data_IF_542370924023
#
_entry.id   IF_542370924023
#
_cell.length_a   1.000
_cell.length_b   1.000
_cell.length_c   1.000
_cell.angle_alpha   90.00
_cell.angle_beta   90.00
_cell.angle_gamma   90.00
#
_symmetry.space_group_name_H-M   'P 1'
#
loop_
_entity.id
_entity.type
_entity.pdbx_description
1 polymer ?
#
# COMPACT_ATOMS: atom_id res chain seq x y z
N UNK A 1 7.65 -27.57 -15.14
CA UNK A 1 7.12 -25.93 -15.33
C UNK A 1 6.27 -26.72 -17.01
N UNK A 2 5.10 -25.66 -16.93
CA UNK A 2 4.22 -26.08 -17.87
C UNK A 2 4.27 -24.86 -18.31
N UNK A 3 5.04 -25.04 -19.62
CA UNK A 3 5.03 -23.70 -20.67
C UNK A 3 3.96 -23.84 -21.59
N UNK A 4 3.17 -22.60 -21.81
CA UNK A 4 2.18 -22.78 -22.91
C UNK A 4 2.54 -22.24 -24.21
N UNK A 5 1.98 -22.73 -25.26
CA UNK A 5 2.46 -21.86 -26.41
C UNK A 5 1.58 -20.80 -26.95
N UNK A 6 1.54 -20.06 -27.78
CA UNK A 6 0.76 -18.96 -28.28
C UNK A 6 -0.69 -19.31 -28.34
N UNK A 7 -0.95 -20.36 -28.18
CA UNK A 7 -2.56 -21.05 -28.54
C UNK A 7 -3.02 -21.17 -26.63
N UNK A 8 -2.04 -21.39 -25.88
CA UNK A 8 -2.22 -22.00 -24.69
C UNK A 8 -2.32 -22.93 -24.63
N UNK A 9 -1.67 -24.09 -24.91
CA UNK A 9 -1.77 -25.27 -25.19
C UNK A 9 -0.38 -25.52 -24.56
N UNK A 10 0.20 -26.70 -23.20
CA UNK A 10 1.15 -27.21 -22.41
C UNK A 10 2.01 -27.52 -23.72
N UNK A 11 2.97 -26.73 -23.58
CA UNK A 11 4.58 -27.01 -24.41
C UNK A 11 5.67 -27.22 -23.18
N UNK A 12 5.38 -28.77 -22.78
CA UNK A 12 6.69 -29.15 -21.92
C UNK A 12 8.01 -28.76 -22.72
N UNK A 13 8.23 -29.11 -23.77
CA UNK A 13 9.68 -29.17 -24.71
C UNK A 13 9.83 -27.60 -24.86
N UNK A 14 9.32 -26.79 -24.86
CA UNK A 14 9.49 -25.24 -25.40
C UNK A 14 11.10 -25.10 -24.69
N UNK A 15 12.12 -24.61 -25.16
CA UNK A 15 13.48 -24.31 -24.35
C UNK A 15 13.11 -23.12 -23.76
N UNK A 16 12.86 -22.77 -22.05
CA UNK A 16 13.09 -21.40 -21.78
C UNK A 16 14.76 -20.81 -22.54
N UNK A 17 14.48 -19.98 -23.18
CA UNK A 17 15.66 -19.08 -23.74
C UNK A 17 16.60 -18.46 -22.61
N UNK A 18 17.01 -18.41 -21.93
CA UNK A 18 17.64 -17.89 -20.66
C UNK A 18 19.01 -17.33 -21.09
N UNK A 19 18.93 -16.11 -21.30
CA UNK A 19 20.48 -15.59 -21.93
C UNK A 19 21.17 -15.66 -20.55
N UNK A 20 23.04 -15.83 -21.54
CA UNK A 20 23.62 -16.15 -20.01
C UNK A 20 24.15 -15.03 -19.30
N UNK A 21 23.61 -15.89 -17.67
CA UNK A 21 23.94 -15.00 -16.52
C UNK A 21 22.11 -14.27 -16.29
N UNK A 22 20.81 -14.30 -17.43
CA UNK A 22 19.53 -14.19 -16.55
C UNK A 22 19.36 -15.27 -15.86
N UNK A 23 17.87 -15.02 -14.87
CA UNK A 23 17.77 -15.88 -13.77
C UNK A 23 15.85 -16.22 -14.57
N UNK A 24 15.63 -17.53 -14.11
CA UNK A 24 14.18 -17.64 -14.64
C UNK A 24 13.24 -17.05 -13.94
N UNK A 25 11.82 -16.31 -13.98
CA UNK A 25 10.97 -15.48 -13.16
C UNK A 25 10.49 -16.87 -12.87
N UNK A 26 9.70 -16.28 -10.93
CA UNK A 26 8.33 -17.11 -10.54
C UNK A 26 7.96 -15.32 -10.00
N UNK A 27 6.53 -16.04 -10.41
CA UNK A 27 5.89 -15.20 -9.97
C UNK A 27 5.40 -15.71 -7.94
N UNK A 28 4.86 -14.45 -7.54
CA UNK A 28 4.26 -14.78 -6.06
C UNK A 28 3.20 -14.09 -5.86
N UNK A 29 1.83 -14.46 -6.45
CA UNK A 29 0.55 -14.26 -6.06
C UNK A 29 0.20 -13.94 -4.49
N UNK A 30 -0.38 -12.28 -4.04
CA UNK A 30 -0.69 -12.30 -2.82
C UNK A 30 -2.28 -11.95 -2.59
N UNK A 31 -2.66 -12.37 -1.66
CA UNK A 31 -4.60 -12.21 -1.10
C UNK A 31 -4.50 -12.32 0.01
N UNK A 32 -5.59 -11.62 0.57
CA UNK A 32 -6.21 -12.40 1.94
C UNK A 32 -7.46 -12.27 2.21
N UNK A 33 -7.73 -13.64 3.45
CA UNK A 33 -9.04 -13.75 3.19
C UNK A 33 -9.19 -13.88 4.45
N UNK A 34 -10.74 -13.46 5.26
CA UNK A 34 -11.18 -13.51 5.88
C UNK A 34 -12.33 -14.57 6.24
N UNK A 35 -11.83 -14.97 7.01
CA UNK A 35 -12.91 -16.18 7.93
C UNK A 35 -13.94 -16.20 8.93
N UNK A 36 -15.14 -16.43 8.89
CA UNK A 36 -15.64 -16.25 10.34
C UNK A 36 -16.16 -17.59 11.00
N UNK A 37 -16.33 -17.61 12.28
CA UNK A 37 -16.86 -18.79 13.32
C UNK A 37 -17.63 -19.35 12.66
N UNK A 38 -18.49 -18.28 12.32
CA UNK A 38 -19.84 -18.93 12.20
C UNK A 38 -20.55 -19.01 10.68
N UNK A 39 -19.33 -18.71 10.28
CA UNK A 39 -19.33 -19.29 8.21
C UNK A 39 -19.63 -21.14 8.03
N UNK A 40 -21.06 -20.89 7.61
CA UNK A 40 -21.93 -21.82 7.74
C UNK A 40 -22.25 -21.90 6.07
N UNK A 41 -23.01 -23.36 5.65
CA UNK A 41 -23.71 -23.83 4.82
C UNK A 41 -25.72 -23.13 5.76
N UNK A 42 -26.30 -22.15 5.34
CA UNK A 42 -27.71 -21.91 5.70
C UNK A 42 -28.46 -23.02 4.83
N UNK A 43 -28.28 -23.66 3.96
CA UNK A 43 -29.26 -24.76 3.35
C UNK A 43 -28.24 -25.93 3.53
N UNK A 44 -29.11 -26.90 4.44
CA UNK A 44 -28.70 -28.52 4.90
C UNK A 44 -30.11 -29.42 4.50
N UNK A 45 -30.09 -30.34 4.65
CA UNK A 45 -30.96 -31.43 4.40
C UNK A 45 -31.24 -31.74 6.10
N UNK A 46 -32.61 -31.66 6.62
CA UNK A 46 -32.61 -31.95 7.84
C UNK A 46 -33.37 -33.38 7.77
N UNK A 47 -32.96 -33.83 9.13
CA UNK A 47 -33.81 -35.22 9.18
C UNK A 47 -35.20 -34.66 9.64
N UNK A 48 -36.33 -35.95 9.82
CA UNK A 48 -37.88 -35.65 10.00
C UNK A 48 -38.18 -35.73 11.81
N UNK A 49 -36.51 -35.96 12.36
CA UNK A 49 -36.65 -35.88 13.45
C UNK A 49 -35.52 -35.19 14.21
N UNK A 50 -35.18 -33.75 13.77
CA UNK A 50 -34.34 -32.63 14.02
C UNK A 50 -35.17 -31.61 14.34
N UNK A 51 -35.07 -30.99 15.03
CA UNK A 51 -35.83 -29.61 15.60
C UNK A 51 -35.11 -28.66 15.44
N UNK A 52 -35.46 -27.57 15.03
CA UNK A 52 -35.00 -26.40 14.69
C UNK A 52 -34.20 -25.61 15.80
N UNK A 53 -33.35 -25.56 15.91
CA UNK A 53 -32.06 -25.14 17.03
C UNK A 53 -31.84 -23.97 16.70
N UNK A 54 -32.01 -23.14 17.44
CA UNK A 54 -31.75 -21.65 17.18
C UNK A 54 -30.15 -21.36 17.01
N UNK A 55 -30.03 -20.65 15.95
CA UNK A 55 -28.46 -19.96 15.87
C UNK A 55 -27.61 -19.51 16.65
N UNK A 56 -26.31 -18.97 17.00
CA UNK A 56 -25.55 -18.19 17.30
C UNK A 56 -25.43 -16.64 16.20
N UNK A 57 -26.36 -15.46 17.11
CA UNK A 57 -26.54 -14.41 16.07
C UNK A 57 -24.73 -13.84 15.89
N UNK A 58 -25.27 -13.73 14.61
CA UNK A 58 -23.99 -12.92 13.93
C UNK A 58 -23.19 -14.15 13.05
N UNK A 59 -22.09 -13.31 12.37
CA UNK A 59 -21.32 -14.16 11.80
C UNK A 59 -20.03 -14.75 13.26
N UNK A 60 -20.05 -14.25 13.96
CA UNK A 60 -18.98 -14.57 15.10
C UNK A 60 -17.36 -14.08 15.35
N UNK A 61 -16.76 -15.03 15.65
CA UNK A 61 -15.48 -14.42 15.33
C UNK A 61 -14.26 -14.46 14.33
N UNK A 62 -13.93 -13.42 13.45
CA UNK A 62 -13.04 -13.33 11.97
C UNK A 62 -11.24 -13.64 12.55
N UNK A 63 -11.27 -14.21 11.31
CA UNK A 63 -9.51 -14.65 11.27
C UNK A 63 -9.39 -14.30 10.06
N UNK A 64 -8.61 -13.44 9.58
CA UNK A 64 -7.79 -13.45 8.52
C UNK A 64 -6.60 -13.85 7.86
N UNK A 65 -6.44 -14.44 7.60
CA UNK A 65 -5.17 -15.32 6.52
C UNK A 65 -4.79 -14.48 5.48
N UNK A 66 -3.37 -14.06 5.31
CA UNK A 66 -2.82 -13.77 4.25
C UNK A 66 -1.52 -14.69 4.14
N UNK A 67 -1.63 -14.75 2.60
CA UNK A 67 -0.18 -15.48 2.25
C UNK A 67 0.18 -15.34 1.01
N UNK A 68 1.43 -15.76 0.32
CA UNK A 68 1.86 -15.70 -1.01
C UNK A 68 1.72 -17.11 -2.13
N UNK A 69 1.46 -16.90 -3.02
CA UNK A 69 1.49 -18.81 -3.49
C UNK A 69 1.89 -18.52 -5.08
N UNK A 70 2.97 -19.43 -5.72
CA UNK A 70 2.95 -19.37 -6.89
C UNK A 70 2.51 -20.96 -7.57
N UNK A 71 2.35 -21.01 -8.96
CA UNK A 71 1.72 -22.06 -9.42
C UNK A 71 2.49 -23.17 -9.40
N UNK A 72 4.05 -22.99 -9.22
CA UNK A 72 5.11 -23.67 -9.78
C UNK A 72 5.11 -24.15 -8.14
N UNK A 73 5.59 -23.96 -7.18
CA UNK A 73 5.82 -24.37 -5.65
C UNK A 73 5.03 -24.29 -4.69
N UNK A 74 3.85 -23.43 -4.94
CA UNK A 74 2.33 -23.76 -4.13
C UNK A 74 2.97 -22.03 -3.33
N UNK A 75 2.42 -22.91 -1.69
CA UNK A 75 2.73 -21.21 -0.86
C UNK A 75 4.02 -21.08 -0.84
N UNK A 76 4.24 -20.03 -0.08
CA UNK A 76 5.50 -19.40 -0.47
C UNK A 76 6.30 -20.01 1.28
N UNK A 77 7.50 -21.07 1.11
CA UNK A 77 7.63 -21.37 2.73
C UNK A 77 9.14 -21.26 2.69
N UNK A 78 10.07 -21.87 3.14
CA UNK A 78 11.41 -21.39 3.40
C UNK A 78 11.95 -22.86 3.51
N UNK A 79 13.08 -23.06 3.18
CA UNK A 79 13.74 -24.84 4.04
C UNK A 79 13.65 -25.60 4.97
N UNK A 80 13.09 -24.32 6.22
CA UNK A 80 13.32 -25.18 7.61
C UNK A 80 12.02 -24.66 7.97
N UNK A 81 10.67 -24.64 6.89
CA UNK A 81 9.24 -24.09 7.22
C UNK A 81 8.47 -22.98 7.72
N UNK A 82 9.95 -21.96 7.24
CA UNK A 82 9.77 -20.54 7.92
C UNK A 82 8.64 -20.11 6.56
N UNK A 83 7.85 -19.36 6.73
CA UNK A 83 6.51 -18.69 6.24
C UNK A 83 6.48 -17.09 5.89
N UNK A 84 5.84 -17.00 5.05
CA UNK A 84 5.21 -15.28 5.16
C UNK A 84 3.76 -15.45 5.33
N UNK A 85 3.12 -16.45 5.74
CA UNK A 85 1.42 -16.42 6.04
C UNK A 85 1.69 -15.63 6.99
N UNK A 86 0.64 -14.36 7.13
CA UNK A 86 0.09 -14.18 8.68
C UNK A 86 -1.31 -14.57 8.74
N UNK A 87 -1.16 -14.94 10.26
CA UNK A 87 -2.81 -14.92 10.96
C UNK A 87 -2.33 -13.90 11.69
N UNK A 88 -4.53 -13.25 11.48
CA UNK A 88 -4.52 -11.99 12.58
C UNK A 88 -5.92 -11.83 12.58
N UNK A 89 -6.13 -11.37 13.88
CA UNK A 89 -7.63 -11.22 14.10
C UNK A 89 -8.31 -9.86 14.19
N UNK A 90 -9.14 -9.73 13.23
CA UNK A 90 -9.27 -7.70 13.28
C UNK A 90 -10.30 -7.67 13.63
N UNK A 91 -10.33 -6.83 14.66
CA UNK A 91 -11.27 -5.77 15.36
C UNK A 91 -10.87 -5.22 16.48
N UNK A 92 -11.15 -4.50 17.44
CA UNK A 92 -11.02 -3.29 18.80
C UNK A 92 -11.32 -4.62 20.02
N UNK A 93 -9.64 -4.60 20.74
CA UNK A 93 -9.92 -5.70 21.61
C UNK A 93 -9.21 -6.87 21.37
N UNK A 94 -8.86 -6.56 19.65
CA UNK A 94 -7.98 -7.90 18.77
C UNK A 94 -6.85 -7.45 18.78
N UNK A 95 -6.21 -8.26 17.39
CA UNK A 95 -4.75 -7.69 16.49
C UNK A 95 -4.59 -6.24 16.32
N UNK A 96 -5.92 -5.79 15.76
CA UNK A 96 -6.36 -4.45 15.39
C UNK A 96 -6.40 -4.20 14.05
N UNK A 97 -6.23 -3.55 13.53
CA UNK A 97 -6.66 -3.78 12.40
C UNK A 97 -5.09 -3.99 10.88
N UNK A 98 -5.16 -4.52 10.07
CA UNK A 98 -4.40 -4.87 8.94
C UNK A 98 -3.56 -4.14 8.41
N UNK A 99 -2.57 -2.87 9.07
CA UNK A 99 -2.22 -1.85 8.06
C UNK A 99 -1.50 -2.17 7.19
N UNK A 100 -1.02 -1.23 6.29
CA UNK A 100 0.12 -0.78 5.73
C UNK A 100 1.38 -1.00 5.78
N UNK A 101 1.71 -1.07 6.87
CA UNK A 101 3.10 -1.11 7.57
C UNK A 101 3.33 -2.59 7.43
N UNK A 102 1.92 -3.73 8.36
CA UNK A 102 2.12 -4.88 8.27
C UNK A 102 1.73 -5.13 6.95
N UNK A 103 1.66 -4.84 5.83
CA UNK A 103 1.76 -5.21 4.95
C UNK A 103 3.06 -5.12 4.19
N UNK A 104 4.39 -4.40 4.80
CA UNK A 104 5.29 -4.07 3.87
C UNK A 104 6.28 -5.41 5.54
N UNK A 105 5.81 -5.10 6.35
CA UNK A 105 6.77 -6.18 7.25
C UNK A 105 6.62 -7.48 6.46
N UNK A 106 5.02 -8.00 6.22
CA UNK A 106 4.83 -9.43 5.16
C UNK A 106 5.59 -9.44 4.06
N UNK A 107 5.87 -8.28 3.00
CA UNK A 107 6.64 -8.91 2.12
C UNK A 107 8.19 -8.54 2.12
N UNK A 108 8.43 -7.90 3.25
CA UNK A 108 10.15 -7.78 3.56
C UNK A 108 10.27 -9.70 3.87
N UNK A 109 9.74 -9.78 4.94
CA UNK A 109 9.75 -11.22 5.47
C UNK A 109 9.71 -12.14 3.84
N UNK A 110 8.76 -11.92 3.06
CA UNK A 110 8.80 -13.08 1.80
C UNK A 110 9.93 -12.89 1.15
N UNK A 111 10.35 -11.53 1.23
CA UNK A 111 11.06 -11.44 0.04
C UNK A 111 12.62 -11.84 0.69
N UNK A 112 12.86 -11.80 1.73
CA UNK A 112 13.60 -12.78 2.81
C UNK A 112 13.93 -14.54 1.98
N UNK A 113 12.55 -14.84 2.47
CA UNK A 113 12.53 -16.41 2.41
C UNK A 113 12.18 -16.85 0.94
N UNK A 114 12.07 -15.53 0.01
CA UNK A 114 12.30 -16.45 -1.29
C UNK A 114 13.48 -16.17 -2.12
N UNK A 115 14.50 -15.41 -1.83
CA UNK A 115 16.12 -14.84 -1.93
C UNK A 115 16.75 -16.00 -1.48
N UNK A 116 16.05 -16.73 -0.20
CA UNK A 116 16.96 -18.02 0.58
C UNK A 116 17.00 -19.07 0.41
N UNK A 117 15.53 -19.47 -0.12
CA UNK A 117 14.94 -20.58 -0.76
C UNK A 117 15.26 -20.86 -2.14
N UNK A 118 14.74 -20.01 -2.86
CA UNK A 118 15.42 -20.02 -4.49
C UNK A 118 16.23 -18.71 -5.35
N UNK A 119 17.26 -19.10 -4.68
CA UNK A 119 18.32 -17.80 -5.38
C UNK A 119 18.45 -17.76 -6.57
N UNK A 120 18.39 -19.33 -7.45
CA UNK A 120 18.64 -18.90 -8.92
C UNK A 120 17.24 -18.27 -10.07
N UNK A 121 16.46 -17.85 -8.79
CA UNK A 121 15.06 -17.25 -9.79
C UNK A 121 14.92 -15.17 -9.64
N UNK A 122 14.13 -15.07 -10.30
CA UNK A 122 14.51 -13.47 -10.05
C UNK A 122 12.80 -13.65 -9.64
N UNK A 123 12.08 -13.18 -8.80
CA UNK A 123 10.80 -12.85 -7.73
C UNK A 123 10.25 -11.76 -8.24
N UNK A 124 9.04 -12.41 -9.04
CA UNK A 124 8.29 -11.20 -8.93
C UNK A 124 6.52 -11.34 -7.88
N UNK A 125 6.24 -10.11 -7.36
CA UNK A 125 5.41 -10.55 -6.36
C UNK A 125 3.90 -9.32 -6.61
N UNK A 126 3.28 -10.19 -7.00
CA UNK A 126 1.95 -9.50 -7.48
C UNK A 126 0.84 -9.79 -6.13
N UNK A 127 0.24 -8.03 -5.70
CA UNK A 127 -0.62 -7.88 -5.03
C UNK A 127 -1.66 -7.33 -5.87
N UNK A 128 -3.40 -7.12 -5.66
CA UNK A 128 -4.26 -6.27 -5.73
C UNK A 128 -4.18 -4.55 -5.38
N UNK A 129 -5.08 -4.09 -5.79
CA UNK A 129 -5.29 -2.94 -5.88
C UNK A 129 -5.47 -1.82 -4.61
N UNK A 130 -5.65 -2.31 -3.80
CA UNK A 130 -6.22 -2.49 -2.20
C UNK A 130 -5.98 -1.15 -1.59
N UNK A 131 -6.21 -0.69 -1.18
CA UNK A 131 -6.02 1.03 -0.38
C UNK A 131 -4.63 0.78 0.71
N UNK A 132 -4.49 -0.25 1.14
CA UNK A 132 -3.48 -0.71 2.30
C UNK A 132 -2.18 -1.01 1.08
N UNK A 133 -2.16 -1.36 -0.25
CA UNK A 133 -1.09 -1.83 -0.87
C UNK A 133 -0.45 -0.77 -1.90
N UNK A 134 -1.68 0.54 -1.76
CA UNK A 134 -1.38 1.62 -2.50
C UNK A 134 -0.61 2.84 -1.84
N UNK A 135 -0.58 2.64 -0.18
CA UNK A 135 -0.56 3.85 0.40
C UNK A 135 0.91 4.23 0.14
N UNK A 136 1.19 5.91 0.08
CA UNK A 136 2.53 6.19 -0.14
C UNK A 136 3.18 6.15 1.17
N UNK A 137 4.32 6.83 1.17
CA UNK A 137 5.60 7.21 2.71
C UNK A 137 4.70 8.35 2.94
N UNK A 138 4.57 7.88 4.31
CA UNK A 138 3.88 9.41 5.24
C UNK A 138 4.06 10.75 5.14
N UNK A 139 5.59 11.02 4.41
CA UNK A 139 6.06 12.00 4.30
C UNK A 139 6.25 12.64 2.48
N UNK A 140 5.44 11.41 1.74
CA UNK A 140 5.65 11.47 0.39
C UNK A 140 4.33 13.04 -0.20
N UNK A 141 5.20 13.43 -1.22
CA UNK A 141 4.82 14.36 -1.89
C UNK A 141 3.38 14.37 -2.32
N UNK A 142 2.71 15.57 -1.85
CA UNK A 142 0.73 15.40 -2.31
C UNK A 142 0.55 17.01 -2.76
N UNK A 143 0.68 17.43 -3.99
CA UNK A 143 -0.01 18.25 -4.57
C UNK A 143 -1.94 18.78 -4.03
N UNK A 144 -2.66 17.64 -3.83
CA UNK A 144 -3.94 17.79 -3.62
C UNK A 144 -4.42 18.73 -2.93
N UNK A 145 -3.86 18.76 -1.64
CA UNK A 145 -4.06 20.13 -0.59
C UNK A 145 -3.11 20.84 0.49
N UNK A 146 -1.93 21.16 -0.60
CA UNK A 146 -1.72 21.96 -0.43
C UNK A 146 -2.02 23.63 -1.06
N UNK A 147 -1.69 24.61 0.19
CA UNK A 147 -2.53 25.47 0.12
C UNK A 147 -1.05 27.03 -1.02
N UNK A 148 -2.57 27.69 -1.43
CA UNK A 148 -1.50 28.77 -2.40
C UNK A 148 -0.13 29.70 -1.79
N UNK A 149 -0.86 29.87 -0.38
CA UNK A 149 0.05 30.41 0.19
C UNK A 149 0.81 29.95 1.34
N UNK A 150 1.72 30.69 2.09
CA UNK A 150 2.52 30.05 3.32
C UNK A 150 1.58 29.56 4.59
N UNK A 151 1.84 28.49 5.10
CA UNK A 151 1.10 28.08 6.59
C UNK A 151 2.45 27.42 7.59
N UNK A 152 1.89 27.72 8.44
CA UNK A 152 2.97 27.28 9.79
C UNK A 152 2.71 25.65 9.37
N UNK A 153 1.86 25.24 9.59
CA UNK A 153 1.78 23.49 9.41
C UNK A 153 1.36 22.86 8.36
N UNK A 154 1.87 22.31 7.47
CA UNK A 154 1.86 21.56 6.33
C UNK A 154 2.60 20.02 6.40
N UNK A 155 1.93 19.12 5.91
CA UNK A 155 0.23 18.75 5.98
C UNK A 155 -0.05 19.03 7.26
N UNK A 156 -1.44 19.47 7.65
CA UNK A 156 -2.24 20.37 8.38
C UNK A 156 -2.22 19.02 9.48
N UNK A 157 -2.10 19.79 10.91
CA UNK A 157 -2.56 18.81 11.69
C UNK A 157 -3.90 18.30 11.84
N UNK A 158 -4.02 16.89 12.63
CA UNK A 158 -5.78 16.40 12.81
C UNK A 158 -5.94 15.60 14.48
N UNK A 159 -7.23 15.82 14.39
CA UNK A 159 -7.26 15.04 15.98
C UNK A 159 -8.16 13.62 15.69
N UNK A 160 -7.96 12.81 15.66
CA UNK A 160 -7.90 11.29 15.56
C UNK A 160 -9.57 11.26 16.69
N UNK A 161 -10.69 10.34 16.02
CA UNK A 161 -11.89 10.72 16.50
C UNK A 161 -11.91 9.66 18.18
N UNK A 162 -12.20 10.40 18.88
CA UNK A 162 -11.93 10.07 20.07
C UNK A 162 -10.63 9.89 20.67
N UNK A 163 -9.72 10.62 20.71
CA UNK A 163 -8.59 11.91 21.23
C UNK A 163 -8.86 13.09 21.45
N UNK A 164 -7.95 13.46 22.07
CA UNK A 164 -8.06 15.10 22.35
C UNK A 164 -6.36 15.42 21.72
N UNK A 165 -5.85 14.83 21.46
CA UNK A 165 -4.42 15.46 21.07
C UNK A 165 -4.47 15.08 19.55
N UNK A 166 -3.59 16.66 19.25
CA UNK A 166 -3.23 16.65 17.53
C UNK A 166 -2.01 15.81 17.26
N UNK A 167 -2.26 15.15 15.93
CA UNK A 167 -1.15 14.41 15.18
C UNK A 167 -0.79 15.21 14.17
N UNK A 168 0.61 15.27 14.74
CA UNK A 168 1.59 16.40 13.43
C UNK A 168 1.86 15.36 12.41
N UNK A 169 1.75 15.17 11.24
CA UNK A 169 2.13 14.37 10.06
C UNK A 169 3.78 14.94 9.84
N UNK A 170 4.21 14.10 9.36
CA UNK A 170 5.92 14.63 8.50
C UNK A 170 5.55 15.82 7.60
N UNK A 171 6.52 16.16 7.65
CA UNK A 171 7.30 17.47 6.42
C UNK A 171 6.87 16.49 5.02
N UNK A 172 6.24 16.85 4.21
CA UNK A 172 6.99 16.45 3.17
C UNK A 172 8.31 16.33 2.52
N UNK A 173 8.60 14.74 2.23
CA UNK A 173 10.16 15.08 1.46
C UNK A 173 10.21 15.91 0.60
N UNK A 174 11.65 16.57 -0.07
CA UNK A 174 11.67 17.59 -0.97
C UNK A 174 11.12 17.42 -2.30
N UNK A 175 11.13 18.09 -3.20
CA UNK A 175 10.49 17.69 -4.41
C UNK A 175 12.34 17.40 -5.45
N UNK A 176 11.86 17.26 -6.74
CA UNK A 176 13.01 17.52 -7.71
C UNK A 176 12.73 18.70 -8.64
N UNK A 177 14.11 19.66 -9.10
CA UNK A 177 13.69 20.52 -9.52
C UNK A 177 14.43 20.27 -10.74
N UNK A 178 13.90 20.94 -11.95
CA UNK A 178 14.36 20.58 -13.47
C UNK A 178 15.87 20.11 -13.48
N UNK A 179 16.60 20.87 -12.67
CA UNK A 179 18.31 20.73 -12.98
C UNK A 179 18.79 19.59 -12.00
N UNK A 180 17.42 18.41 -11.43
CA UNK A 180 18.06 17.86 -10.61
C UNK A 180 18.51 17.68 -8.91
N UNK A 181 18.17 19.70 -8.65
CA UNK A 181 18.40 19.62 -7.06
C UNK A 181 17.36 19.72 -6.50
N UNK A 182 17.37 19.09 -4.99
CA UNK A 182 16.24 19.00 -3.92
C UNK A 182 15.88 20.24 -3.87
N UNK A 183 14.62 20.32 -4.20
CA UNK A 183 13.12 21.33 -3.99
C UNK A 183 12.86 21.34 -2.20
N UNK A 184 13.24 22.20 -1.50
CA UNK A 184 12.50 22.49 -0.08
C UNK A 184 11.30 23.00 -0.14
N UNK A 185 9.86 22.13 0.15
CA UNK A 185 9.06 23.14 -0.01
C UNK A 185 8.56 23.80 1.67
N UNK A 186 9.57 23.93 2.18
CA UNK A 186 9.47 24.56 3.38
C UNK A 186 10.52 25.54 3.09
N UNK A 187 10.46 26.87 4.41
CA UNK A 187 11.48 27.59 4.21
C UNK A 187 12.52 27.17 4.95
N UNK A 188 13.60 27.21 5.79
CA UNK A 188 14.74 26.88 6.33
C UNK A 188 14.90 27.05 7.60
N UNK A 189 14.86 26.53 8.02
CA UNK A 189 14.72 26.81 10.55
C UNK A 189 16.00 28.01 10.35
N UNK A 190 17.00 28.45 9.68
CA UNK A 190 17.31 29.95 10.27
C UNK A 190 16.69 31.28 9.31
N UNK A 191 15.74 30.61 8.44
CA UNK A 191 14.86 31.57 7.75
C UNK A 191 15.37 33.14 8.04
N UNK A 192 15.38 34.11 7.51
CA UNK A 192 15.79 35.57 8.12
C UNK A 192 14.69 36.50 9.31
N UNK A 193 13.24 35.81 8.49
CA UNK A 193 12.01 35.74 9.17
C UNK A 193 11.84 34.90 10.19
N UNK A 194 12.04 35.38 11.14
CA UNK A 194 11.67 34.51 12.57
C UNK A 194 10.69 34.03 12.57
N UNK A 195 9.45 34.61 12.37
CA UNK A 195 8.28 33.97 12.31
C UNK A 195 7.75 33.11 11.04
N UNK A 196 8.70 32.86 10.26
CA UNK A 196 8.49 31.90 8.86
C UNK A 196 9.46 30.51 8.65
N UNK A 197 10.30 30.99 9.71
CA UNK A 197 11.08 29.76 10.14
C UNK A 197 10.44 28.24 10.19
N UNK A 198 10.74 27.32 8.88
CA UNK A 198 9.80 25.91 9.01
C UNK A 198 8.95 25.86 8.16
N UNK A 199 7.94 27.27 7.96
CA UNK A 199 6.84 26.83 7.60
C UNK A 199 6.56 26.53 6.35
N UNK A 200 5.76 26.51 5.61
CA UNK A 200 5.49 25.67 4.06
C UNK A 200 5.13 26.89 3.56
N UNK A 201 5.96 26.88 2.26
CA UNK A 201 6.50 27.77 1.20
C UNK A 201 4.87 27.93 0.65
N UNK A 202 3.89 27.44 0.45
CA UNK A 202 2.80 27.20 -0.53
C UNK A 202 3.49 26.83 -1.92
N UNK A 203 2.07 26.72 -2.38
CA UNK A 203 2.09 26.54 -4.06
C UNK A 203 2.62 27.64 -4.51
N UNK A 204 2.53 28.91 -4.30
CA UNK A 204 2.65 30.07 -5.66
C UNK A 204 3.89 30.17 -5.31
N UNK A 205 5.08 29.80 -4.43
CA UNK A 205 6.66 30.21 -4.36
C UNK A 205 6.82 29.35 -4.62
N UNK A 206 6.73 27.70 -4.64
CA UNK A 206 6.93 26.29 -4.69
C UNK A 206 7.14 26.14 -5.81
N UNK A 207 6.57 26.87 -6.86
CA UNK A 207 6.00 26.98 -8.68
C UNK A 207 6.68 28.47 -9.18
N UNK A 208 7.31 29.62 -8.50
CA UNK A 208 7.78 30.70 -8.95
C UNK A 208 9.69 29.84 -8.66
N UNK A 209 10.04 29.08 -7.93
CA UNK A 209 11.40 28.13 -8.12
C UNK A 209 11.37 27.85 -9.16
N UNK A 210 9.98 26.93 -9.42
CA UNK A 210 10.45 26.12 -10.78
C UNK A 210 10.22 27.22 -12.20
N UNK A 211 10.67 28.42 -11.76
CA UNK A 211 9.86 29.01 -13.19
C UNK A 211 8.68 29.44 -13.54
N UNK A 212 7.52 28.85 -12.90
CA UNK A 212 6.35 28.88 -13.42
C UNK A 212 5.33 30.09 -12.98
N UNK A 213 5.65 30.85 -13.00
CA UNK A 213 5.74 32.42 -12.55
C UNK A 213 3.88 32.61 -12.80
N UNK A 214 3.89 32.69 -14.15
CA UNK A 214 2.77 32.65 -14.93
C UNK A 214 1.13 31.64 -14.32
N UNK A 215 1.58 30.41 -13.43
CA UNK A 215 0.70 29.61 -12.83
C UNK A 215 0.68 29.86 -12.11
N UNK A 216 1.85 30.25 -10.74
CA UNK A 216 1.88 30.81 -9.63
C UNK A 216 0.53 32.11 -9.29
N UNK A 217 0.39 33.16 -10.02
CA UNK A 217 -0.73 33.78 -10.18
C UNK A 217 -2.02 33.35 -10.00
N UNK A 218 -2.11 32.24 -11.14
CA UNK A 218 -3.18 31.56 -10.97
C UNK A 218 -4.06 31.30 -9.74
N UNK A 219 -5.97 31.39 -9.32
CA UNK A 219 -5.92 30.84 -8.20
C UNK A 219 -5.96 29.40 -7.94
N UNK A 220 -5.42 28.80 -6.48
CA UNK A 220 -5.38 27.49 -6.49
C UNK A 220 -6.26 26.58 -6.88
N UNK A 221 -7.67 26.73 -6.84
CA UNK A 221 -8.96 25.97 -7.38
C UNK A 221 -9.84 26.52 -7.97
N UNK A 222 -10.78 26.70 -8.55
CA UNK A 222 -11.33 26.90 -9.42
C UNK A 222 -13.04 26.66 -8.02
N UNK A 223 -13.72 26.84 -8.07
CA UNK A 223 -15.18 27.15 -7.60
C UNK A 223 -15.61 25.41 -7.94
N UNK A 224 -15.38 24.79 -6.99
CA UNK A 224 -16.06 23.30 -7.07
C UNK A 224 -15.04 22.52 -7.89
N UNK A 225 -13.42 22.84 -8.42
CA UNK A 225 -12.72 22.33 -9.46
C UNK A 225 -13.31 21.99 -11.03
N UNK A 226 -14.82 23.41 -10.64
CA UNK A 226 -15.17 23.49 -12.32
C UNK A 226 -13.79 24.59 -12.74
N UNK A 227 -13.26 24.52 -13.65
CA UNK A 227 -12.56 25.30 -14.17
C UNK A 227 -12.89 25.15 -15.69
N UNK A 228 -12.76 26.66 -16.35
CA UNK A 228 -13.08 26.77 -17.79
C UNK A 228 -11.60 25.84 -18.51
N UNK A 229 -12.00 26.02 -20.18
CA UNK A 229 -10.91 25.08 -20.65
C UNK A 229 -9.70 26.22 -20.60
N UNK A 230 -8.29 25.95 -20.50
CA UNK A 230 -7.67 26.51 -20.30
C UNK A 230 -6.67 27.05 -21.54
#
# INVERSE_FOLDING_TARGET
MTIFNEHGVPDPQRPILILPGEKPVIVWFHDKSIFYSNDRQLVHWVGPDEHATPYKKGEGSTLMVADFVSARFGWLKGKNGESARVTFKPGVNRDGWFTCARVVQQLEDAVKIAKETYPEYTHIFIYDNAPSHTKRPEDAVSARLMPKGEVQYFPRPYTPKGSTEKVFLPRMEPGKLPDGTAQSFYWPDDHERTDRRGWFKGMAQILRERGLHNVAAKRAECPGFKCEPG
#
